data_IF_189352375330
#
_entry.id   IF_189352375330
#
_cell.length_a   1.000
_cell.length_b   1.000
_cell.length_c   1.000
_cell.angle_alpha   90.00
_cell.angle_beta   90.00
_cell.angle_gamma   90.00
#
_symmetry.space_group_name_H-M   'P 1'
#
loop_
_entity.id
_entity.type
_entity.pdbx_description
1 polymer ?
#
# COMPACT_ATOMS: atom_id res chain seq x y z
N UNK A 1 -25.88 -9.58 -12.82
CA UNK A 1 -25.70 -8.52 -11.66
C UNK A 1 -24.24 -7.93 -12.89
N UNK A 2 -24.12 -6.36 -12.96
CA UNK A 2 -23.55 -5.65 -13.49
C UNK A 2 -22.41 -4.58 -12.13
N UNK A 3 -21.50 -5.43 -12.51
CA UNK A 3 -20.59 -4.14 -11.53
C UNK A 3 -20.52 -2.71 -11.75
N UNK A 4 -20.19 -1.96 -11.20
CA UNK A 4 -19.91 -0.45 -11.69
C UNK A 4 -18.69 -0.37 -11.06
N UNK A 5 -17.60 0.70 -12.06
CA UNK A 5 -16.53 1.00 -11.62
C UNK A 5 -17.07 2.60 -11.47
N UNK A 6 -15.80 3.33 -10.28
CA UNK A 6 -16.40 4.78 -9.82
C UNK A 6 -14.84 5.00 -9.57
N UNK A 7 -14.90 6.29 -10.69
CA UNK A 7 -13.30 6.68 -11.00
C UNK A 7 -13.36 8.06 -10.43
N UNK A 8 -12.26 8.40 -9.36
CA UNK A 8 -12.48 10.21 -8.61
C UNK A 8 -11.10 10.14 -8.81
N UNK A 9 -10.76 11.39 -8.43
CA UNK A 9 -9.21 12.46 -8.26
C UNK A 9 -9.26 12.32 -6.74
N UNK A 10 -7.93 12.22 -6.37
CA UNK A 10 -7.45 12.24 -5.19
C UNK A 10 -6.92 13.47 -4.66
N UNK A 11 -8.06 14.89 -3.73
CA UNK A 11 -7.66 16.03 -3.77
C UNK A 11 -6.67 16.46 -2.32
N UNK A 12 -6.83 15.13 -1.09
CA UNK A 12 -5.94 15.01 -0.13
C UNK A 12 -6.23 13.93 0.28
N UNK A 13 -4.72 13.78 1.35
CA UNK A 13 -4.39 12.88 1.91
C UNK A 13 -4.21 13.01 3.61
N UNK A 14 -4.43 12.39 4.42
CA UNK A 14 -3.76 12.35 5.69
C UNK A 14 -2.99 11.14 5.87
N UNK A 15 -1.68 11.64 6.51
CA UNK A 15 -0.75 10.35 6.72
C UNK A 15 -0.49 11.13 8.25
N UNK A 16 -0.71 9.96 9.56
CA UNK A 16 0.56 10.09 11.09
C UNK A 16 2.03 10.44 10.07
N UNK A 17 2.30 11.43 10.67
CA UNK A 17 3.86 11.64 10.50
C UNK A 17 5.12 10.66 11.22
N UNK A 18 4.47 9.97 12.16
CA UNK A 18 4.91 8.64 12.81
C UNK A 18 6.00 8.14 11.79
N UNK A 19 4.36 7.99 10.87
CA UNK A 19 5.05 6.41 9.93
C UNK A 19 5.74 6.81 8.32
N UNK A 20 5.73 8.15 8.26
CA UNK A 20 6.58 8.89 7.23
C UNK A 20 8.18 8.91 7.45
N UNK A 21 9.07 8.51 6.61
CA UNK A 21 10.71 8.35 6.96
C UNK A 21 10.74 8.40 5.78
N UNK A 22 12.14 9.72 6.01
CA UNK A 22 12.61 9.98 4.59
C UNK A 22 11.57 10.46 3.08
N UNK A 23 10.50 11.34 3.41
CA UNK A 23 9.69 11.83 2.45
C UNK A 23 8.66 10.19 1.96
N UNK A 24 8.99 8.94 2.51
CA UNK A 24 8.32 7.89 2.31
C UNK A 24 7.94 7.58 3.55
N UNK A 25 6.40 6.72 2.96
CA UNK A 25 5.79 5.95 3.73
C UNK A 25 6.14 4.79 4.48
N UNK A 26 6.06 4.56 5.44
CA UNK A 26 6.36 3.41 6.73
C UNK A 26 5.48 2.08 6.19
N UNK A 27 5.54 1.38 5.57
CA UNK A 27 4.10 0.62 4.92
C UNK A 27 4.08 -0.55 5.86
N UNK A 28 5.64 -0.96 6.49
CA UNK A 28 5.77 -1.87 7.25
C UNK A 28 5.33 -1.36 8.73
N UNK A 29 5.97 -0.21 9.02
CA UNK A 29 5.34 -0.16 10.49
C UNK A 29 3.77 0.29 11.42
N UNK A 30 3.22 0.80 9.57
CA UNK A 30 1.44 0.98 9.71
C UNK A 30 1.05 -0.51 9.65
N UNK A 31 1.74 -1.42 9.63
CA UNK A 31 1.06 -3.21 9.39
C UNK A 31 -0.06 -3.09 8.66
N UNK A 32 -0.04 -2.70 7.13
CA UNK A 32 -1.11 -2.90 6.46
C UNK A 32 -2.26 -4.21 6.31
N UNK A 33 -3.22 -4.34 6.46
CA UNK A 33 -4.47 -5.58 6.25
C UNK A 33 -4.20 -5.74 4.69
N UNK A 34 -3.90 -6.66 4.21
CA UNK A 34 -4.63 -7.54 2.45
C UNK A 34 -5.30 -8.07 2.80
N UNK A 35 -6.10 -8.40 1.83
CA UNK A 35 -7.50 -9.18 1.55
C UNK A 35 -6.60 -10.51 0.79
N UNK A 36 -6.66 -11.56 1.62
CA UNK A 36 -6.26 -12.88 0.84
C UNK A 36 -7.36 -13.36 0.45
N UNK A 37 -7.64 -14.90 0.04
CA UNK A 37 -8.83 -15.50 -0.62
C UNK A 37 -9.56 -15.85 0.46
N UNK A 38 -10.94 -16.13 -0.02
CA UNK A 38 -11.98 -16.38 0.99
C UNK A 38 -11.98 -15.15 2.09
N UNK A 39 -12.72 -15.25 3.18
CA UNK A 39 -12.36 -14.67 4.39
C UNK A 39 -10.83 -14.84 5.12
N UNK A 40 -9.44 -15.01 4.55
CA UNK A 40 -8.44 -14.49 4.97
C UNK A 40 -7.92 -13.42 4.75
N UNK A 41 -6.90 -13.32 5.88
CA UNK A 41 -6.38 -11.52 5.83
C UNK A 41 -4.93 -11.73 6.30
N UNK A 42 -4.33 -10.77 6.23
CA UNK A 42 -2.60 -10.95 6.27
C UNK A 42 -2.16 -9.15 6.69
N UNK A 43 -1.28 -9.55 7.85
CA UNK A 43 -0.86 -7.73 7.95
C UNK A 43 0.95 -7.92 7.63
N UNK A 44 1.47 -6.84 6.59
CA UNK A 44 1.79 -6.72 6.25
C UNK A 44 3.59 -6.35 7.54
N UNK A 45 4.19 -7.60 7.72
CA UNK A 45 5.45 -7.24 8.78
C UNK A 45 6.54 -6.76 8.06
N UNK A 46 6.87 -7.43 6.87
CA UNK A 46 8.33 -7.16 5.99
C UNK A 46 8.00 -6.25 5.08
N UNK A 47 9.22 -5.46 4.27
CA UNK A 47 9.20 -5.34 2.66
C UNK A 47 10.66 -5.42 2.04
N UNK A 48 10.78 -5.60 0.94
CA UNK A 48 11.79 -5.31 0.05
C UNK A 48 11.77 -4.26 -0.99
N UNK A 49 12.86 -4.02 -1.22
CA UNK A 49 13.13 -2.68 -2.53
C UNK A 49 13.53 -4.02 -3.47
N UNK A 50 13.04 -3.73 -4.57
CA UNK A 50 13.35 -4.10 -6.09
C UNK A 50 13.36 -3.09 -6.83
N UNK A 51 15.14 -3.20 -7.47
CA UNK A 51 15.15 -1.88 -8.14
C UNK A 51 14.67 -2.31 -9.52
N UNK A 52 15.03 -1.10 -10.55
CA UNK A 52 14.17 -1.29 -11.66
C UNK A 52 15.51 -1.81 -12.41
N UNK A 53 15.24 -3.02 -13.11
CA UNK A 53 16.40 -3.91 -14.17
C UNK A 53 17.36 -3.40 -14.88
N UNK A 54 18.44 -3.13 -15.18
CA UNK A 54 19.45 -2.07 -15.80
C UNK A 54 19.22 -3.10 -17.40
N UNK A 55 18.79 -3.05 -18.50
CA UNK A 55 19.21 -3.62 -19.24
C UNK A 55 20.86 -3.68 -19.91
N UNK A 56 21.43 -4.41 -20.07
CA UNK A 56 22.81 -4.32 -20.95
C UNK A 56 22.95 -4.42 -21.96
#
# INVERSE_FOLDING_TARGET
>A
KYGTIVIGEVIGIFINNKFIKKGRVNSAAMRYVARLGYAEYTTISSKFRMHHPKWK
#
